data_IF_727293751661
#
_entry.id   IF_727293751661
#
_cell.length_a   1.000
_cell.length_b   1.000
_cell.length_c   1.000
_cell.angle_alpha   90.00
_cell.angle_beta   90.00
_cell.angle_gamma   90.00
#
_symmetry.space_group_name_H-M   'P 1'
#
loop_
_entity.id
_entity.type
_entity.pdbx_description
1 polymer ?
#
# COMPACT_ATOMS: atom_id res chain seq x y z
N UNK A 1 -14.92 9.88 21.76
CA UNK A 1 -15.11 10.44 20.06
C UNK A 1 -14.25 9.38 19.79
N UNK A 2 -12.94 8.73 19.73
CA UNK A 2 -13.00 7.53 18.77
C UNK A 2 -13.68 6.30 18.35
N UNK A 3 -14.67 6.14 19.22
CA UNK A 3 -15.85 4.88 18.66
C UNK A 3 -16.63 5.75 17.92
N UNK A 4 -16.99 7.13 18.00
CA UNK A 4 -17.84 7.58 16.89
C UNK A 4 -16.84 7.87 15.40
N UNK A 5 -16.02 8.19 15.49
CA UNK A 5 -14.91 8.13 14.45
C UNK A 5 -14.33 6.77 13.49
N UNK A 6 -14.42 5.81 14.37
CA UNK A 6 -14.58 4.23 14.01
C UNK A 6 -15.84 4.27 13.18
N UNK A 7 -16.45 4.26 13.98
CA UNK A 7 -18.50 3.99 13.10
C UNK A 7 -18.92 4.28 11.73
N UNK A 8 -18.44 5.89 11.75
CA UNK A 8 -18.76 6.77 10.62
C UNK A 8 -17.56 6.07 9.86
N UNK A 9 -16.26 5.95 10.16
CA UNK A 9 -15.42 5.46 8.44
C UNK A 9 -15.84 4.00 8.22
N UNK A 10 -16.57 3.18 9.10
CA UNK A 10 -17.33 1.64 8.83
C UNK A 10 -17.95 1.98 8.03
N UNK A 11 -18.83 2.60 8.64
CA UNK A 11 -20.20 3.24 7.81
C UNK A 11 -20.12 3.83 6.02
N UNK A 12 -19.20 4.67 5.97
CA UNK A 12 -18.83 5.00 4.77
C UNK A 12 -17.94 3.90 4.22
N UNK A 13 -17.20 2.90 4.48
CA UNK A 13 -16.44 2.26 4.00
C UNK A 13 -17.62 0.90 3.47
N UNK A 14 -18.66 0.67 4.13
CA UNK A 14 -19.63 -0.56 3.82
C UNK A 14 -20.42 0.50 2.93
N UNK A 15 -20.64 1.85 2.82
CA UNK A 15 -21.50 2.55 1.62
C UNK A 15 -20.95 2.38 0.56
N UNK A 16 -19.43 2.48 0.22
CA UNK A 16 -18.82 2.74 -0.77
C UNK A 16 -18.23 1.57 -1.15
N UNK A 17 -18.12 0.54 -0.47
CA UNK A 17 -17.55 -1.13 -1.04
C UNK A 17 -18.96 -1.58 -1.77
N UNK A 18 -20.49 -1.05 -1.44
CA UNK A 18 -22.18 -1.44 -1.93
C UNK A 18 -21.59 -0.84 -3.50
N UNK A 19 -21.55 -0.10 -3.33
CA UNK A 19 -21.51 0.91 -4.48
C UNK A 19 -20.54 -0.11 -5.83
N UNK A 20 -19.34 -0.05 -5.23
CA UNK A 20 -18.39 -1.31 -5.90
C UNK A 20 -18.61 -2.64 -6.38
N UNK A 21 -19.44 -2.59 -5.60
CA UNK A 21 -19.76 -4.49 -5.72
C UNK A 21 -20.82 -3.82 -6.83
N UNK A 22 -21.98 -3.25 -6.93
CA UNK A 22 -22.99 -2.97 -8.31
C UNK A 22 -22.61 -3.00 -8.90
N UNK A 23 -21.54 -1.98 -8.80
CA UNK A 23 -20.71 -1.45 -10.15
C UNK A 23 -20.06 -2.31 -10.89
N UNK A 24 -19.48 -3.56 -10.40
CA UNK A 24 -19.06 -4.60 -11.08
C UNK A 24 -19.38 -5.48 -10.40
N UNK A 25 -20.71 -5.39 -10.76
CA UNK A 25 -21.78 -6.93 -10.27
C UNK A 25 -21.38 -8.31 -11.36
N UNK A 26 -20.66 -7.56 -12.97
CA UNK A 26 -20.81 -8.78 -14.04
C UNK A 26 -19.48 -9.21 -14.29
N UNK A 27 -18.54 -8.32 -13.33
CA UNK A 27 -17.08 -9.16 -13.61
C UNK A 27 -17.11 -10.34 -12.61
N UNK A 28 -15.51 -11.20 -13.12
CA UNK A 28 -15.42 -12.13 -12.42
C UNK A 28 -14.48 -11.95 -10.65
N UNK A 29 -14.86 -12.72 -9.58
CA UNK A 29 -15.07 -12.17 -8.36
C UNK A 29 -13.82 -12.32 -8.06
N UNK A 30 -13.52 -13.72 -8.66
CA UNK A 30 -11.65 -14.38 -8.39
C UNK A 30 -10.78 -13.41 -8.58
N UNK A 31 -10.87 -12.67 -10.06
CA UNK A 31 -10.24 -11.61 -11.12
C UNK A 31 -9.97 -10.41 -10.04
N UNK A 32 -10.97 -9.92 -9.25
CA UNK A 32 -11.42 -8.70 -8.22
C UNK A 32 -11.17 -8.63 -7.55
N UNK A 33 -11.00 -9.88 -6.61
CA UNK A 33 -9.86 -10.40 -5.62
C UNK A 33 -8.73 -10.34 -5.64
N UNK A 34 -8.15 -10.80 -6.73
CA UNK A 34 -6.74 -10.69 -7.43
C UNK A 34 -6.31 -9.49 -7.46
N UNK A 35 -7.19 -8.69 -8.19
CA UNK A 35 -7.08 -6.75 -8.08
C UNK A 35 -6.39 -6.51 -6.48
N UNK A 36 -7.61 -6.20 -5.76
CA UNK A 36 -7.29 -6.28 -4.45
C UNK A 36 -6.47 -6.15 -3.71
N UNK A 37 -5.88 -7.70 -3.81
CA UNK A 37 -4.40 -8.26 -3.43
C UNK A 37 -3.27 -7.46 -3.74
N UNK A 38 -3.36 -7.37 -5.43
CA UNK A 38 -1.90 -6.80 -6.53
C UNK A 38 -2.72 -5.51 -5.68
N UNK A 39 -2.93 -4.05 -5.54
CA UNK A 39 -3.52 -3.27 -4.87
C UNK A 39 -2.24 -3.17 -3.44
N UNK A 40 -2.91 -3.81 -3.00
CA UNK A 40 -2.44 -4.01 -1.50
C UNK A 40 -1.15 -4.45 -1.59
N UNK A 41 -0.89 -5.43 -1.69
CA UNK A 41 0.65 -5.46 -2.39
C UNK A 41 1.47 -4.57 -2.76
N UNK A 42 0.98 -3.81 -3.66
CA UNK A 42 1.91 -2.36 -4.45
C UNK A 42 1.90 -1.26 -3.46
N UNK A 43 1.27 -1.30 -2.32
CA UNK A 43 1.52 -0.32 -1.35
C UNK A 43 2.40 -0.83 0.20
N UNK A 44 2.41 -1.84 0.36
CA UNK A 44 2.88 -2.51 1.44
C UNK A 44 3.85 -3.38 1.30
N UNK A 45 3.78 -4.00 0.36
CA UNK A 45 4.64 -4.94 0.00
C UNK A 45 6.14 -4.07 0.25
N UNK A 46 6.76 -2.89 -0.64
CA UNK A 46 7.85 -2.58 -0.72
C UNK A 46 7.97 -1.90 0.84
N UNK A 47 7.44 -1.35 1.46
CA UNK A 47 7.61 -0.42 2.81
C UNK A 47 7.71 -1.58 3.44
N UNK A 48 7.30 -2.87 4.13
CA UNK A 48 7.47 -4.02 4.57
C UNK A 48 9.13 -4.26 4.23
N UNK A 49 9.80 -4.70 3.50
CA UNK A 49 10.37 -5.49 2.96
C UNK A 49 11.61 -4.63 3.51
N UNK A 50 11.82 -3.15 3.03
CA UNK A 50 12.53 -1.90 3.09
C UNK A 50 12.59 -1.66 4.45
N UNK A 51 11.98 -2.10 5.50
CA UNK A 51 11.58 -1.80 6.63
C UNK A 51 12.29 -3.19 7.63
N UNK A 52 12.04 -4.27 6.98
CA UNK A 52 13.13 -5.45 7.86
C UNK A 52 14.33 -5.59 7.21
N UNK A 53 14.93 -5.09 6.38
CA UNK A 53 16.20 -5.06 5.62
C UNK A 53 16.82 -4.14 5.16
N UNK A 54 16.49 -2.76 5.44
CA UNK A 54 17.37 -1.54 4.97
C UNK A 54 16.98 -0.66 6.08
N UNK A 55 18.04 -0.24 6.38
CA UNK A 55 17.81 0.48 8.00
C UNK A 55 17.96 1.84 7.77
N UNK A 56 18.08 1.90 6.24
CA UNK A 56 17.73 3.90 5.71
C UNK A 56 16.46 4.21 5.56
N UNK A 57 15.75 3.39 5.75
CA UNK A 57 13.87 3.57 5.54
C UNK A 57 13.48 4.80 6.65
N UNK A 58 12.67 5.66 6.39
CA UNK A 58 12.15 6.72 6.85
C UNK A 58 10.72 6.92 7.10
N UNK A 59 10.43 6.95 8.16
CA UNK A 59 8.68 6.91 7.85
C UNK A 59 7.75 7.94 6.87
N UNK A 60 8.76 9.22 6.63
CA UNK A 60 8.31 9.59 5.34
C UNK A 60 8.54 9.20 4.20
N UNK A 61 9.65 8.73 3.66
CA UNK A 61 9.98 7.50 2.63
C UNK A 61 8.70 6.60 2.64
N UNK A 62 8.73 5.83 3.95
CA UNK A 62 7.79 4.44 4.15
C UNK A 62 5.84 4.95 3.67
N UNK A 63 5.45 6.41 3.93
CA UNK A 63 4.51 6.87 4.14
C UNK A 63 4.00 7.06 2.05
N UNK A 64 5.35 8.42 1.66
CA UNK A 64 5.51 8.72 0.66
C UNK A 64 5.11 7.29 -0.64
N UNK A 65 6.23 6.58 -0.27
CA UNK A 65 6.29 5.66 -1.11
C UNK A 65 4.96 4.19 -1.33
N UNK A 66 4.60 3.79 0.12
CA UNK A 66 3.35 3.27 -0.24
C UNK A 66 2.67 4.18 -0.74
N UNK A 67 1.67 5.64 -0.51
CA UNK A 67 0.31 5.95 -0.95
C UNK A 67 0.88 6.01 -2.89
N UNK A 68 1.86 6.77 -3.06
CA UNK A 68 2.26 6.48 -4.23
C UNK A 68 2.27 5.21 -4.83
N UNK A 69 2.69 4.09 -4.65
CA UNK A 69 2.23 2.74 -4.94
C UNK A 69 0.64 2.46 -4.99
N UNK A 70 0.21 2.84 -4.29
CA UNK A 70 -1.59 3.00 -3.95
C UNK A 70 -1.88 3.72 -5.06
N UNK A 71 -1.76 5.03 -5.14
CA UNK A 71 -2.46 5.68 -6.22
C UNK A 71 -1.92 5.05 -7.38
N UNK A 72 -0.67 4.62 -7.79
CA UNK A 72 0.00 4.36 -9.24
C UNK A 72 -0.81 2.95 -9.72
N UNK A 73 -1.21 1.85 -8.81
CA UNK A 73 -1.56 0.68 -8.54
C UNK A 73 -3.39 1.04 -9.09
N UNK A 74 -3.91 1.77 -8.44
CA UNK A 74 -5.37 1.83 -8.53
C UNK A 74 -5.43 2.92 -10.03
N UNK A 75 -4.89 3.42 -10.18
CA UNK A 75 -4.55 4.56 -11.55
C UNK A 75 -4.78 4.02 -13.00
N UNK A 76 -3.70 2.64 -12.48
CA UNK A 76 -3.26 1.57 -13.53
C UNK A 76 -4.31 0.40 -13.74
N UNK A 77 -5.66 0.24 -13.07
CA UNK A 77 -6.38 -0.64 -12.89
C UNK A 77 -7.55 0.02 -13.63
N UNK A 78 -7.87 1.45 -13.55
CA UNK A 78 -9.14 2.12 -13.94
C UNK A 78 -8.57 2.47 -15.24
N UNK A 79 -7.35 2.69 -15.69
CA UNK A 79 -6.78 2.66 -17.02
C UNK A 79 -7.03 1.22 -17.38
N UNK A 80 -7.46 -0.04 -16.65
CA UNK A 80 -7.28 -1.27 -17.42
C UNK A 80 -8.13 -1.65 -18.01
N UNK A 81 -7.94 -3.00 -19.38
CA UNK A 81 -9.39 -3.09 -20.15
C UNK A 81 -10.83 -3.93 -18.90
N UNK A 82 -10.11 -4.25 -18.13
CA UNK A 82 -11.34 -4.28 -16.71
C UNK A 82 -12.01 -3.45 -16.65
N UNK A 83 -12.01 -2.23 -16.54
CA UNK A 83 -12.33 -1.40 -15.55
C UNK A 83 -12.67 -0.25 -16.87
N UNK A 84 -11.90 0.26 -17.76
CA UNK A 84 -12.17 1.16 -18.84
C UNK A 84 -12.84 0.76 -19.93
N UNK A 85 -12.83 -0.70 -20.66
CA UNK A 85 -13.41 -1.02 -21.81
C UNK A 85 -14.71 -1.54 -21.27
N UNK A 86 -14.63 -2.54 -19.85
CA UNK A 86 -15.84 -3.60 -19.95
C UNK A 86 -16.72 -2.88 -18.66
N UNK A 87 -16.27 -2.10 -18.21
CA UNK A 87 -17.32 -1.63 -16.68
C UNK A 87 -17.84 -0.48 -17.41
N UNK A 88 -16.71 0.58 -17.77
CA UNK A 88 -17.08 2.08 -17.95
C UNK A 88 -17.69 2.04 -19.56
N UNK A 89 -17.18 1.50 -20.23
CA UNK A 89 -17.39 1.34 -21.85
C UNK A 89 -16.98 2.85 -22.23
N UNK A 90 -15.44 3.76 -21.90
CA UNK A 90 -15.48 4.82 -22.69
C UNK A 90 -15.13 4.88 -23.89
N UNK A 91 -14.15 3.73 -24.06
CA UNK A 91 -13.23 3.45 -25.45
C UNK A 91 -13.03 1.65 -25.97
N UNK A 92 -13.08 1.34 -26.98
CA UNK A 92 -13.24 0.03 -27.23
C UNK A 92 -11.75 -0.61 -27.68
N UNK A 93 -10.49 1.08 -26.90
CA UNK A 93 -9.23 0.52 -26.83
C UNK A 93 -8.41 0.37 -25.31
N UNK A 94 -8.39 -0.33 -24.55
CA UNK A 94 -7.44 -0.03 -23.48
C UNK A 94 -6.54 1.34 -23.16
N UNK A 95 -6.18 1.96 -22.66
CA UNK A 95 -5.05 2.87 -22.17
C UNK A 95 -3.80 1.51 -21.71
N UNK A 96 -4.42 0.95 -20.90
CA UNK A 96 -3.16 0.19 -20.40
C UNK A 96 -3.42 -1.56 -20.55
N UNK A 97 -2.63 -2.27 -21.85
CA UNK A 97 -2.63 -3.13 -22.39
C UNK A 97 -2.68 -4.04 -21.20
N UNK A 98 -2.27 -3.87 -19.95
CA UNK A 98 -1.70 -5.25 -18.69
C UNK A 98 -2.68 -5.27 -17.71
N UNK A 99 -2.93 -6.02 -17.51
CA UNK A 99 -4.12 -6.37 -16.66
C UNK A 99 -3.91 -6.51 -15.11
N UNK A 100 -2.27 -6.17 -14.83
CA UNK A 100 -1.60 -6.43 -13.50
C UNK A 100 -1.07 -4.62 -13.00
N UNK A 101 -1.54 -3.99 -12.13
CA UNK A 101 -0.82 -3.17 -11.49
C UNK A 101 0.47 -3.62 -11.23
N UNK A 102 0.92 -4.38 -10.58
CA UNK A 102 1.86 -4.70 -9.98
C UNK A 102 3.18 -4.55 -10.39
N UNK A 103 3.34 -4.65 -12.01
CA UNK A 103 4.28 -4.94 -12.60
C UNK A 103 4.92 -3.25 -12.58
N UNK A 104 4.29 -2.36 -12.58
CA UNK A 104 4.52 -1.24 -12.42
C UNK A 104 4.65 -0.45 -11.54
N UNK A 105 3.41 -0.53 -11.03
CA UNK A 105 3.50 -0.22 -9.35
C UNK A 105 4.57 -0.54 -8.47
N UNK A 106 4.34 -1.20 -7.90
CA UNK A 106 5.40 -2.06 -6.82
C UNK A 106 6.64 -1.63 -7.58
N UNK A 107 7.64 -1.84 -8.48
CA UNK A 107 9.22 -1.23 -8.02
C UNK A 107 8.76 0.23 -8.44
N UNK A 108 7.80 1.22 -8.76
CA UNK A 108 7.96 2.37 -8.67
C UNK A 108 7.73 2.87 -7.30
N UNK A 109 7.04 2.27 -6.72
CA UNK A 109 6.80 1.91 -4.79
C UNK A 109 7.90 2.24 -4.25
N UNK A 110 9.07 0.77 -4.80
CA UNK A 110 9.97 0.86 -4.41
C UNK A 110 10.98 2.25 -4.08
N UNK A 111 11.70 2.15 -5.36
CA UNK A 111 11.54 3.85 -5.93
C UNK A 111 11.59 4.65 -4.90
N UNK A 112 10.24 4.80 -5.04
CA UNK A 112 10.12 6.33 -4.16
C UNK A 112 10.13 5.98 -2.63
N UNK A 113 10.01 4.84 -2.09
CA UNK A 113 10.21 4.63 -0.42
C UNK A 113 11.92 5.07 -0.35
N UNK A 114 12.73 4.69 -1.00
CA UNK A 114 14.19 4.73 -0.97
C UNK A 114 14.50 5.84 -1.60
N UNK A 115 13.92 6.49 -2.75
CA UNK A 115 14.45 7.81 -3.18
C UNK A 115 14.04 8.63 -2.20
N UNK A 116 12.91 8.85 -1.40
CA UNK A 116 12.66 9.74 -0.23
C UNK A 116 13.18 9.68 0.90
N UNK A 117 13.34 8.34 1.38
CA UNK A 117 14.32 7.97 2.63
C UNK A 117 15.93 8.73 2.62
N UNK A 118 16.53 8.49 1.22
CA UNK A 118 17.88 8.65 1.44
C UNK A 118 17.62 10.17 1.45
N UNK A 119 16.98 11.22 0.53
CA UNK A 119 16.76 12.54 0.72
C UNK A 119 16.32 12.90 1.88
N UNK A 120 15.96 12.22 2.80
CA UNK A 120 15.04 12.98 4.10
C UNK A 120 16.43 12.78 5.45
N UNK A 121 17.13 13.86 5.71
CA UNK A 121 17.78 14.60 6.26
C UNK A 121 17.64 14.91 7.58
N UNK A 122 16.46 14.50 8.00
CA UNK A 122 15.29 15.06 9.19
C UNK A 122 15.97 14.71 10.55
N UNK A 123 16.63 15.62 11.48
CA UNK A 123 16.50 14.70 13.41
C UNK A 123 15.82 13.60 13.44
N UNK A 124 14.52 13.89 12.91
CA UNK A 124 13.90 12.17 13.02
C UNK A 124 13.52 11.52 12.26
N UNK A 125 14.56 11.37 11.15
CA UNK A 125 15.06 10.37 10.16
C UNK A 125 16.57 9.87 10.89
N UNK A 126 17.07 10.38 11.60
CA UNK A 126 18.44 10.27 12.04
C UNK A 126 17.84 9.20 13.51
N UNK A 127 16.76 9.78 14.17
CA UNK A 127 16.56 8.80 15.49
C UNK A 127 16.13 7.75 14.85
N UNK A 128 14.98 7.09 14.07
CA UNK A 128 14.54 6.28 13.40
C UNK A 128 15.55 5.69 13.01
N UNK A 129 16.53 5.80 12.59
CA UNK A 129 18.04 4.85 11.83
C UNK A 129 18.67 4.22 12.94
N UNK A 130 18.98 5.12 14.09
CA UNK A 130 19.73 4.73 15.12
C UNK A 130 18.30 3.47 15.96
N UNK A 131 17.45 4.09 15.98
CA UNK A 131 16.14 2.86 16.53
C UNK A 131 16.14 1.36 15.53
N UNK A 132 16.62 1.41 14.85
CA UNK A 132 16.38 0.21 13.49
C UNK A 132 17.58 -0.73 14.37
N UNK A 133 18.83 -0.45 14.82
CA UNK A 133 19.73 -0.90 14.89
C UNK A 133 19.46 -1.49 16.06
N UNK A 134 18.52 -1.15 17.57
CA UNK A 134 18.07 -1.79 18.41
C UNK A 134 17.17 -2.78 18.07
N UNK A 135 16.43 -2.69 17.42
CA UNK A 135 15.20 -3.33 17.16
C UNK A 135 15.45 -4.57 16.26
N UNK A 136 16.47 -4.43 15.33
CA UNK A 136 16.93 -5.57 14.63
C UNK A 136 17.62 -6.73 15.96
N UNK A 137 18.35 -6.09 16.66
CA UNK A 137 18.74 -7.14 17.85
C UNK A 137 17.95 -7.67 18.60
N UNK A 138 16.60 -6.91 18.88
CA UNK A 138 16.10 -7.38 19.45
C UNK A 138 14.79 -8.27 18.80
N UNK A 139 15.09 -8.28 17.34
CA UNK A 139 14.16 -9.43 16.43
C UNK A 139 14.94 -10.81 16.30
N UNK A 140 16.05 -10.49 16.66
CA UNK A 140 17.18 -11.84 16.56
C UNK A 140 17.18 -12.95 17.78
N UNK A 141 17.69 -11.71 19.04
CA UNK A 141 18.01 -12.40 20.09
C UNK A 141 16.73 -12.90 20.96
N UNK A 142 15.46 -12.13 20.80
CA UNK A 142 14.04 -12.03 21.56
C UNK A 142 14.48 -11.70 22.59
N UNK A 143 15.44 -10.51 23.50
CA UNK A 143 15.69 -9.70 24.17
C UNK A 143 15.14 -8.72 24.39
N UNK A 144 14.52 -8.51 25.50
CA UNK A 144 13.26 -7.74 25.97
C UNK A 144 11.87 -7.72 25.47
N UNK A 145 11.41 -9.02 25.15
CA UNK A 145 9.67 -9.49 24.71
C UNK A 145 8.98 -8.86 26.11
N UNK A 146 9.57 -9.34 27.24
CA UNK A 146 8.83 -9.14 28.22
C UNK A 146 8.35 -7.76 28.80
N UNK A 147 8.27 -6.56 27.73
CA UNK A 147 7.56 -5.49 27.43
C UNK A 147 6.64 -5.23 26.81
N UNK A 148 6.08 -5.99 25.76
CA UNK A 148 5.15 -5.98 24.70
C UNK A 148 4.00 -7.15 25.15
N UNK A 149 4.24 -7.69 26.70
CA UNK A 149 2.94 -8.09 27.14
C UNK A 149 2.19 -7.76 27.87
N UNK A 150 2.38 -6.34 28.28
CA UNK A 150 1.28 -5.23 29.13
C UNK A 150 0.44 -4.21 28.34
N UNK A 151 -0.14 -4.85 26.93
CA UNK A 151 -1.03 -4.17 26.38
C UNK A 151 -2.04 -4.07 26.15
#
# INVERSE_FOLDING_TARGET
SELRMSKIATLGLAIFAMILGILFEKQNVAFMVGLAFSVACCANFPVLVLSMFWKGLTTRGAVIGGVVGLVTAVTLIILSKAVWVDTLKISDTPVNPFNGPAIFAMPLSFLCCWFFSVTDKSARAEKERKAFDAQFVRSQTGIGISGASDH
#
